data_IF_783936844313
#
_entry.id   IF_783936844313
#
_cell.length_a   1.000
_cell.length_b   1.000
_cell.length_c   1.000
_cell.angle_alpha   90.00
_cell.angle_beta   90.00
_cell.angle_gamma   90.00
#
_symmetry.space_group_name_H-M   'P 1'
#
loop_
_entity.id
_entity.type
_entity.pdbx_description
1 polymer ?
#
# COMPACT_ATOMS: atom_id res chain seq x y z
N UNK A 1 -36.79 -2.19 24.30
CA UNK A 1 -36.16 -2.77 22.73
C UNK A 1 -35.17 -2.19 22.21
N UNK A 2 -34.09 -2.64 22.98
CA UNK A 2 -32.83 -2.14 22.70
C UNK A 2 -31.68 -2.83 21.79
N UNK A 3 -31.85 -2.19 20.43
CA UNK A 3 -30.71 -3.39 19.42
C UNK A 3 -29.12 -2.84 19.43
N UNK A 4 -28.80 -4.13 19.83
CA UNK A 4 -27.49 -4.57 19.84
C UNK A 4 -26.55 -4.38 18.65
N UNK A 5 -25.95 -3.05 18.88
CA UNK A 5 -24.94 -2.90 17.88
C UNK A 5 -23.85 -3.67 17.58
N UNK A 6 -23.65 -4.76 17.12
CA UNK A 6 -22.45 -5.69 17.14
C UNK A 6 -21.67 -5.21 15.96
N UNK A 7 -20.01 -4.48 16.98
CA UNK A 7 -18.82 -4.42 16.32
C UNK A 7 -18.59 -4.92 15.51
N UNK A 8 -18.22 -4.76 14.23
CA UNK A 8 -17.87 -5.42 13.23
C UNK A 8 -16.04 -5.34 13.72
N UNK A 9 -15.77 -6.41 14.35
CA UNK A 9 -14.45 -6.65 14.24
C UNK A 9 -13.67 -6.71 12.79
N UNK A 10 -12.85 -5.22 12.12
CA UNK A 10 -12.22 -5.92 11.06
C UNK A 10 -10.80 -6.85 11.17
N UNK A 11 -11.16 -8.05 10.65
CA UNK A 11 -9.81 -8.83 11.07
C UNK A 11 -8.98 -8.18 10.48
N UNK A 12 -8.09 -7.89 10.71
CA UNK A 12 -6.58 -7.75 9.35
C UNK A 12 -6.30 -8.97 9.18
N UNK A 13 -6.59 -8.64 7.66
CA UNK A 13 -6.21 -9.56 6.34
C UNK A 13 -4.81 -9.84 6.58
N UNK A 14 -4.30 -10.95 6.40
CA UNK A 14 -2.55 -10.95 6.24
C UNK A 14 -2.45 -10.60 4.36
N UNK A 15 -2.06 -9.47 4.19
CA UNK A 15 -2.18 -9.61 2.58
C UNK A 15 -1.34 -10.28 1.67
N UNK A 16 -0.35 -11.25 2.37
CA UNK A 16 0.03 -12.29 1.71
C UNK A 16 -0.54 -13.40 0.70
N UNK A 17 -1.50 -13.45 1.62
CA UNK A 17 -2.46 -15.00 1.14
C UNK A 17 -3.58 -14.26 -0.02
N UNK A 18 -3.44 -12.90 -0.32
CA UNK A 18 -4.08 -12.56 -1.61
C UNK A 18 -3.45 -12.43 -3.20
N UNK A 19 -4.61 -12.62 -3.55
CA UNK A 19 -3.91 -12.90 -5.79
C UNK A 19 -3.17 -11.40 -5.43
N UNK A 20 -2.47 -11.32 -6.34
CA UNK A 20 -1.92 -10.08 -6.91
C UNK A 20 -2.66 -8.88 -7.45
N UNK A 21 -4.17 -9.80 -8.40
CA UNK A 21 -4.82 -8.79 -8.58
C UNK A 21 -5.50 -7.77 -7.44
N UNK A 22 -5.84 -8.47 -6.22
CA UNK A 22 -6.36 -8.23 -4.91
C UNK A 22 -5.39 -6.92 -4.33
N UNK A 23 -4.26 -7.58 -4.50
CA UNK A 23 -3.32 -6.69 -3.59
C UNK A 23 -3.23 -5.46 -4.52
N UNK A 24 -3.21 -5.47 -6.00
CA UNK A 24 -2.97 -3.99 -6.58
C UNK A 24 -4.36 -3.60 -6.02
N UNK A 25 -5.38 -3.92 -6.29
CA UNK A 25 -6.77 -3.20 -6.39
C UNK A 25 -6.95 -2.42 -4.92
N UNK A 26 -6.40 -3.06 -3.69
CA UNK A 26 -5.97 -2.56 -2.39
C UNK A 26 -5.07 -1.11 -2.98
N UNK A 27 -3.82 -1.72 -2.81
CA UNK A 27 -2.82 -0.89 -3.46
C UNK A 27 -3.28 0.95 -4.18
N UNK A 28 -4.07 0.16 -5.17
CA UNK A 28 -4.24 0.97 -6.08
C UNK A 28 -5.64 2.27 -5.19
N UNK A 29 -5.90 1.96 -4.14
CA UNK A 29 -6.67 2.84 -3.28
C UNK A 29 -6.06 3.92 -2.91
N UNK A 30 -5.05 3.71 -2.17
CA UNK A 30 -4.02 5.00 -2.10
C UNK A 30 -3.25 5.43 -2.89
N UNK A 31 -2.52 4.81 -4.06
CA UNK A 31 -1.46 5.06 -4.62
C UNK A 31 -2.15 5.08 -6.34
N UNK A 32 -1.34 5.99 -6.93
CA UNK A 32 -1.85 5.74 -8.56
C UNK A 32 -0.29 6.37 -9.20
N UNK A 33 0.04 5.79 -10.97
CA UNK A 33 1.42 6.06 -11.03
C UNK A 33 0.71 6.99 -12.32
N UNK A 34 1.78 8.54 -12.41
CA UNK A 34 1.00 9.36 -13.31
C UNK A 34 2.01 9.65 -13.57
N UNK A 35 2.37 9.55 -15.00
CA UNK A 35 3.54 9.71 -15.53
C UNK A 35 4.98 8.44 -15.30
N UNK A 36 5.69 9.47 -14.87
CA UNK A 36 6.65 8.92 -13.94
C UNK A 36 7.02 9.03 -12.64
N UNK A 37 5.73 9.53 -11.71
CA UNK A 37 5.64 9.41 -10.74
C UNK A 37 4.75 8.70 -9.66
N UNK A 38 5.09 8.21 -8.42
CA UNK A 38 4.29 7.87 -7.67
C UNK A 38 3.31 8.80 -6.93
N UNK A 39 2.09 8.77 -6.95
CA UNK A 39 0.84 10.15 -5.95
C UNK A 39 0.08 9.08 -5.56
N UNK A 40 0.20 9.87 -4.41
CA UNK A 40 -1.36 9.80 -3.03
C UNK A 40 -2.21 10.38 -3.90
N UNK A 41 -3.47 9.27 -3.40
CA UNK A 41 -5.23 9.64 -4.29
C UNK A 41 -5.66 10.84 -3.21
N UNK A 42 -4.91 10.80 -1.97
CA UNK A 42 -5.77 11.56 -0.86
C UNK A 42 -5.00 13.09 -0.71
N UNK A 43 -3.54 13.23 -0.98
CA UNK A 43 -2.70 14.58 -0.87
C UNK A 43 -2.41 15.31 -2.47
N UNK A 44 -2.23 14.49 -2.82
CA UNK A 44 -2.36 14.36 -4.12
C UNK A 44 -0.27 14.71 -4.51
N UNK A 45 0.55 14.51 -3.42
CA UNK A 45 2.14 14.54 -3.00
C UNK A 45 2.49 13.78 -4.56
N UNK A 46 3.41 13.73 -4.76
CA UNK A 46 4.22 13.39 -5.74
C UNK A 46 5.83 12.75 -5.33
N UNK A 47 5.99 11.33 -5.65
CA UNK A 47 7.43 10.51 -5.83
C UNK A 47 8.09 10.32 -6.81
N UNK A 48 9.16 10.73 -7.22
CA UNK A 48 9.66 10.14 -8.36
C UNK A 48 10.38 9.39 -7.95
N UNK A 49 10.69 8.11 -9.00
CA UNK A 49 11.26 6.57 -8.26
C UNK A 49 12.77 6.80 -7.64
N UNK A 50 13.78 7.72 -8.29
CA UNK A 50 14.56 7.48 -7.57
C UNK A 50 15.01 8.26 -6.14
N UNK A 51 13.54 8.29 -5.67
CA UNK A 51 13.81 8.65 -4.10
C UNK A 51 12.27 7.41 -3.58
N UNK A 52 12.50 6.17 -3.70
CA UNK A 52 11.46 4.86 -4.19
C UNK A 52 12.33 4.31 -2.80
N UNK A 53 13.41 4.49 -2.16
CA UNK A 53 13.98 4.31 -0.90
C UNK A 53 13.33 4.84 -0.10
N UNK A 54 13.13 6.59 0.12
CA UNK A 54 12.90 7.19 0.93
C UNK A 54 11.39 7.13 1.52
N UNK A 55 10.76 7.58 2.36
CA UNK A 55 9.45 7.48 2.85
C UNK A 55 8.74 8.48 2.00
N UNK A 56 7.70 8.02 1.77
CA UNK A 56 6.28 8.89 0.78
C UNK A 56 6.53 10.57 1.88
N UNK A 57 6.37 11.45 0.36
CA UNK A 57 6.43 12.88 1.36
C UNK A 57 5.06 13.31 1.47
N UNK A 58 3.95 12.85 2.19
CA UNK A 58 2.98 13.20 2.59
C UNK A 58 2.85 14.51 3.08
N UNK A 59 1.62 15.57 2.14
CA UNK A 59 1.06 16.90 2.92
C UNK A 59 0.68 16.25 4.33
N UNK A 60 1.40 17.44 5.26
CA UNK A 60 0.97 17.16 6.91
C UNK A 60 -0.67 16.32 7.02
N UNK A 61 -1.97 16.64 6.71
CA UNK A 61 -3.08 16.71 6.57
C UNK A 61 -3.24 15.61 5.87
N UNK A 62 -2.69 14.68 5.52
CA UNK A 62 -3.16 13.74 4.88
C UNK A 62 -3.17 12.70 5.73
N UNK A 63 -4.72 11.95 5.36
CA UNK A 63 -5.27 10.83 6.63
C UNK A 63 -3.73 9.43 6.54
N UNK A 64 -3.01 9.41 5.65
CA UNK A 64 -1.89 8.34 5.22
C UNK A 64 -0.65 8.69 5.96
N UNK A 65 -0.52 10.14 6.33
CA UNK A 65 0.60 10.49 6.98
C UNK A 65 1.15 10.28 8.22
N UNK A 66 1.89 9.42 8.27
CA UNK A 66 1.71 8.49 9.98
C UNK A 66 1.80 7.08 10.10
N UNK A 67 1.27 6.80 9.13
CA UNK A 67 0.88 5.35 8.87
C UNK A 67 1.97 4.35 8.04
N UNK A 68 1.78 2.87 8.53
CA UNK A 68 2.71 2.18 7.97
C UNK A 68 2.85 1.89 6.70
N UNK A 69 2.15 2.54 5.89
CA UNK A 69 2.65 2.81 4.38
C UNK A 69 3.30 4.18 3.51
N UNK A 70 4.69 3.85 4.33
CA UNK A 70 5.73 4.76 3.89
C UNK A 70 6.31 4.18 2.50
N UNK A 71 6.52 3.14 1.87
CA UNK A 71 6.69 2.59 0.90
C UNK A 71 5.95 1.77 -0.10
N UNK A 72 5.40 3.07 -1.41
CA UNK A 72 4.60 2.88 -2.01
C UNK A 72 5.14 1.54 -2.90
N UNK A 73 6.11 2.41 -3.71
CA UNK A 73 7.16 1.56 -4.56
C UNK A 73 7.76 0.01 -4.41
N UNK A 74 7.81 0.15 -3.08
CA UNK A 74 8.30 -1.15 -2.63
C UNK A 74 7.38 -2.43 -2.30
N UNK A 75 5.94 -1.59 -1.93
CA UNK A 75 4.85 -2.55 -2.21
C UNK A 75 4.46 -2.96 -3.51
N UNK A 76 4.61 -1.69 -4.22
CA UNK A 76 4.18 -2.02 -5.56
C UNK A 76 4.88 -3.20 -6.76
N UNK A 77 6.48 -2.79 -6.19
CA UNK A 77 7.49 -4.29 -6.54
C UNK A 77 6.51 -5.43 -5.97
N UNK A 78 6.44 -5.78 -4.38
CA UNK A 78 6.15 -6.89 -4.28
C UNK A 78 5.10 -7.83 -4.99
N UNK A 79 3.98 -6.68 -5.85
CA UNK A 79 2.60 -7.19 -6.22
C UNK A 79 2.81 -7.70 -7.73
N UNK A 80 3.94 -6.69 -8.48
CA UNK A 80 4.07 -6.98 -9.99
C UNK A 80 5.26 -8.04 -9.72
N UNK A 81 6.20 -8.01 -8.76
CA UNK A 81 7.11 -8.92 -8.98
C UNK A 81 7.20 -9.71 -7.61
N UNK A 82 6.57 -10.52 -7.72
CA UNK A 82 6.39 -11.24 -6.08
C UNK A 82 7.41 -12.15 -6.65
N UNK A 83 8.81 -12.20 -5.91
CA UNK A 83 10.24 -13.26 -5.88
C UNK A 83 9.54 -14.49 -5.66
N UNK A 84 9.18 -15.24 -6.05
CA UNK A 84 9.78 -16.94 -6.11
C UNK A 84 9.89 -16.59 -4.81
N UNK A 85 9.84 -18.05 -3.86
CA UNK A 85 10.73 -18.20 -2.55
C UNK A 85 12.06 -18.66 -3.31
N UNK A 86 12.99 -18.32 -2.68
CA UNK A 86 14.57 -18.26 -2.87
C UNK A 86 14.36 -19.97 -2.76
N UNK A 87 15.14 -20.66 -3.72
CA UNK A 87 15.31 -22.15 -3.20
C UNK A 87 17.06 -22.35 -3.04
N UNK A 88 16.48 -21.84 -1.30
CA UNK A 88 17.86 -22.11 -0.96
C UNK A 88 18.68 -23.55 -1.11
N UNK A 89 19.19 -23.42 -1.83
CA UNK A 89 20.41 -24.03 -2.11
C UNK A 89 21.64 -24.05 -1.05
N UNK A 90 21.43 -24.41 -0.38
CA UNK A 90 23.17 -24.82 0.50
C UNK A 90 23.12 -25.98 1.30
#
# INVERSE_FOLDING_TARGET
>A
MSANVERIKIRHIRMDILTPSIRLARWSSNWSIVGSHMVCTRCMSGQAPEKALLPFPHAKRCELFGADYLFPWRTLSLIVSPSAPETDQR
#
